data_IF_229485067293
#
_entry.id   IF_229485067293
#
_cell.length_a   1.000
_cell.length_b   1.000
_cell.length_c   1.000
_cell.angle_alpha   90.00
_cell.angle_beta   90.00
_cell.angle_gamma   90.00
#
_symmetry.space_group_name_H-M   'P 1'
#
loop_
_entity.id
_entity.type
_entity.pdbx_description
1 polymer ?
#
# COMPACT_ATOMS: atom_id res chain seq x y z
N UNK A 1 -13.37 -7.74 18.85
CA UNK A 1 -12.83 -7.23 19.51
C UNK A 1 -11.65 -8.01 20.44
N UNK A 2 -10.95 -7.09 20.90
CA UNK A 2 -9.27 -7.43 21.63
C UNK A 2 -9.67 -9.07 22.07
N UNK A 3 -8.64 -10.00 22.03
CA UNK A 3 -7.25 -10.02 21.57
C UNK A 3 -7.36 -10.04 20.01
N UNK A 4 -5.90 -9.25 19.50
CA UNK A 4 -5.77 -9.16 18.01
C UNK A 4 -4.03 -10.09 18.18
N UNK A 5 -4.35 -11.00 17.58
CA UNK A 5 -3.28 -12.01 17.18
C UNK A 5 -2.66 -11.53 15.93
N UNK A 6 -1.81 -11.44 15.49
CA UNK A 6 -1.00 -11.12 14.11
C UNK A 6 -0.36 -12.33 13.65
N UNK A 7 0.37 -12.45 12.22
CA UNK A 7 1.31 -13.39 11.71
C UNK A 7 3.04 -13.46 12.31
N UNK A 8 3.14 -12.56 13.27
CA UNK A 8 4.22 -12.62 14.13
C UNK A 8 5.62 -11.99 12.89
N UNK A 9 5.15 -12.11 11.55
CA UNK A 9 5.75 -11.65 10.30
C UNK A 9 6.37 -9.95 10.61
N UNK A 10 5.38 -9.30 11.66
CA UNK A 10 5.78 -8.12 11.52
C UNK A 10 6.31 -7.93 13.16
N UNK A 11 6.39 -6.43 13.16
CA UNK A 11 6.58 -6.15 14.59
C UNK A 11 5.83 -6.35 15.99
N UNK A 12 4.71 -6.44 15.98
CA UNK A 12 3.81 -6.46 16.49
C UNK A 12 3.01 -8.06 16.50
N UNK A 13 3.25 -8.61 17.46
CA UNK A 13 2.72 -10.27 17.48
C UNK A 13 1.08 -9.91 17.81
N UNK A 14 0.80 -9.20 19.16
CA UNK A 14 -0.72 -9.27 19.69
C UNK A 14 -0.82 -8.19 20.50
N UNK A 15 -2.07 -7.71 20.22
CA UNK A 15 -2.53 -6.55 21.46
C UNK A 15 -3.77 -7.41 21.92
N UNK A 16 -3.79 -7.20 23.26
CA UNK A 16 -4.81 -7.94 24.72
C UNK A 16 -5.29 -6.58 25.60
N UNK A 17 -6.45 -6.57 25.97
CA UNK A 17 -6.55 -5.65 27.19
C UNK A 17 -5.96 -6.46 28.33
N UNK A 18 -5.87 -5.68 29.27
CA UNK A 18 -4.77 -5.63 30.51
C UNK A 18 -5.39 -5.38 31.49
N UNK A 19 -5.20 -5.76 32.74
CA UNK A 19 -5.92 -5.24 34.30
C UNK A 19 -5.77 -3.53 34.20
N UNK A 20 -6.93 -2.58 34.52
CA UNK A 20 -6.91 -1.61 34.22
C UNK A 20 -5.92 -1.07 35.98
N UNK A 21 -5.23 0.24 35.90
CA UNK A 21 -4.95 0.71 37.02
C UNK A 21 -6.18 1.10 38.25
N UNK A 22 -6.87 2.03 37.81
CA UNK A 22 -7.97 2.42 38.36
C UNK A 22 -9.49 1.78 37.35
N UNK A 23 -10.53 2.16 37.83
CA UNK A 23 -12.02 2.37 36.99
C UNK A 23 -11.62 3.54 36.13
N UNK A 24 -11.23 4.59 35.92
CA UNK A 24 -10.64 5.63 34.96
C UNK A 24 -9.83 5.28 34.00
N UNK A 25 -8.97 4.06 33.81
CA UNK A 25 -8.05 3.38 33.09
C UNK A 25 -8.70 2.31 32.31
N UNK A 26 -7.64 2.57 30.92
CA UNK A 26 -7.77 1.09 30.09
C UNK A 26 -6.56 0.43 29.87
N UNK A 27 -6.10 -0.10 29.77
CA UNK A 27 -4.95 -0.83 29.85
C UNK A 27 -4.68 -1.63 28.39
N UNK A 28 -4.10 -1.44 27.41
CA UNK A 28 -3.69 -2.00 26.74
C UNK A 28 -2.18 -2.70 26.26
N UNK A 29 -2.06 -3.82 26.03
CA UNK A 29 -0.51 -4.65 26.38
C UNK A 29 -0.28 -4.75 24.61
N UNK A 30 0.45 -4.77 24.27
CA UNK A 30 1.07 -4.85 22.96
C UNK A 30 1.89 -5.50 23.21
N UNK A 31 2.33 -7.20 22.55
CA UNK A 31 3.27 -8.05 22.55
C UNK A 31 4.35 -7.44 21.19
N UNK A 32 5.55 -7.44 21.45
CA UNK A 32 6.12 -7.66 20.07
C UNK A 32 7.30 -8.38 19.68
N UNK A 33 8.11 -8.41 18.43
CA UNK A 33 8.29 -9.51 17.72
C UNK A 33 9.58 -9.49 18.22
N UNK A 34 10.06 -8.27 18.45
CA UNK A 34 11.57 -7.42 18.92
C UNK A 34 11.48 -6.28 19.77
N UNK A 35 12.63 -5.95 19.81
CA UNK A 35 12.89 -4.83 20.94
C UNK A 35 12.28 -3.35 19.98
N UNK A 36 11.40 -2.40 20.79
CA UNK A 36 11.03 -1.01 20.00
C UNK A 36 10.58 -0.58 20.54
N UNK A 37 10.69 1.04 19.98
CA UNK A 37 10.23 2.47 20.46
C UNK A 37 9.45 2.76 20.29
N UNK A 38 8.30 2.93 21.49
CA UNK A 38 6.97 3.58 21.37
C UNK A 38 6.75 4.95 21.46
N UNK A 39 6.24 5.63 20.66
CA UNK A 39 5.39 7.52 20.85
C UNK A 39 3.85 6.95 20.72
N UNK A 40 3.25 7.75 21.54
CA UNK A 40 1.86 8.44 21.34
C UNK A 40 1.20 9.49 21.38
N UNK A 41 -0.06 9.92 20.25
CA UNK A 41 -0.38 11.13 20.27
C UNK A 41 -1.37 11.48 20.42
N UNK A 42 -1.79 12.28 21.26
CA UNK A 42 -3.21 11.84 20.76
C UNK A 42 -3.86 13.27 20.18
N UNK A 43 -5.07 12.87 19.21
CA UNK A 43 -5.31 13.99 18.23
C UNK A 43 -7.05 13.97 18.52
N UNK A 44 -7.30 14.89 18.81
CA UNK A 44 -8.95 15.68 18.92
C UNK A 44 -9.44 15.69 18.14
N UNK A 45 -10.68 15.66 17.46
CA UNK A 45 -11.20 16.06 16.29
C UNK A 45 -13.27 16.47 16.70
N UNK A 46 -13.28 17.59 16.96
CA UNK A 46 -14.14 17.78 17.80
C UNK A 46 -14.55 16.77 19.10
N UNK A 47 -15.31 16.09 18.93
CA UNK A 47 -15.63 15.26 20.58
C UNK A 47 -14.68 13.62 20.25
N UNK A 48 -14.45 13.71 19.06
CA UNK A 48 -13.63 12.27 19.02
C UNK A 48 -12.45 12.94 19.25
N UNK A 49 -11.54 11.67 19.96
CA UNK A 49 -10.18 11.73 20.17
C UNK A 49 -9.74 10.01 19.51
N UNK A 50 -8.79 10.72 18.56
CA UNK A 50 -8.10 9.57 18.17
C UNK A 50 -6.67 9.13 18.74
N UNK A 51 -5.90 8.02 19.41
CA UNK A 51 -4.51 8.21 19.70
C UNK A 51 -3.96 6.98 19.26
N UNK A 52 -3.01 7.64 18.64
CA UNK A 52 -2.11 7.10 17.20
C UNK A 52 -0.69 6.57 18.15
N UNK A 53 -0.67 5.34 18.41
CA UNK A 53 0.81 4.67 18.89
C UNK A 53 1.54 4.41 17.63
N UNK A 54 2.89 4.55 17.93
CA UNK A 54 3.69 4.70 16.67
C UNK A 54 4.83 3.54 17.43
N UNK A 55 5.48 2.24 16.87
CA UNK A 55 6.56 1.52 17.23
C UNK A 55 7.50 1.04 16.27
N UNK A 56 8.18 1.76 16.83
CA UNK A 56 9.75 1.82 15.93
C UNK A 56 10.70 0.27 16.19
N UNK A 57 10.85 -0.66 15.38
CA UNK A 57 11.95 -1.56 15.89
C UNK A 57 13.05 -0.78 15.77
N UNK A 58 13.91 -1.54 16.71
CA UNK A 58 15.46 -1.02 17.08
C UNK A 58 16.17 -1.61 16.01
N UNK A 59 15.56 -2.50 15.35
CA UNK A 59 16.36 -3.09 14.47
C UNK A 59 15.15 -3.58 12.88
N UNK A 60 15.73 -2.99 11.70
CA UNK A 60 14.98 -3.34 10.71
C UNK A 60 14.56 -4.95 10.68
N UNK A 61 12.90 -5.16 10.37
CA UNK A 61 12.60 -6.98 10.08
C UNK A 61 13.78 -7.44 9.50
N UNK A 62 13.72 -8.92 9.52
CA UNK A 62 14.75 -9.70 8.74
C UNK A 62 13.48 -9.28 7.27
N UNK A 63 14.92 -9.16 6.33
CA UNK A 63 13.80 -9.15 4.51
C UNK A 63 12.95 -9.99 4.29
N UNK A 64 11.65 -9.84 4.78
CA UNK A 64 11.08 -11.13 4.20
C UNK A 64 11.21 -11.68 2.72
N UNK A 65 12.11 -12.24 2.80
CA UNK A 65 12.60 -13.25 1.69
C UNK A 65 11.12 -13.39 0.94
N UNK A 66 10.45 -12.75 0.06
CA UNK A 66 9.12 -13.11 -0.60
C UNK A 66 10.00 -14.33 -1.16
N UNK A 67 9.96 -15.65 -0.54
CA UNK A 67 10.46 -17.04 -1.21
C UNK A 67 10.07 -16.58 -2.88
N UNK A 68 10.68 -16.39 -3.82
CA UNK A 68 10.41 -16.58 -5.18
C UNK A 68 9.36 -17.68 -5.37
N UNK A 69 7.95 -17.39 -5.25
CA UNK A 69 7.33 -18.80 -5.62
C UNK A 69 8.04 -19.02 -7.55
N UNK A 70 8.37 -20.54 -6.89
CA UNK A 70 9.02 -21.49 -8.03
C UNK A 70 7.56 -21.22 -9.30
N UNK A 71 7.86 -20.74 -9.87
CA UNK A 71 6.39 -20.48 -11.51
C UNK A 71 6.20 -21.59 -11.16
N UNK A 72 4.66 -21.82 -11.01
CA UNK A 72 3.57 -23.08 -11.37
C UNK A 72 4.13 -22.80 -12.90
N UNK A 73 4.76 -24.06 -13.49
CA UNK A 73 4.14 -24.57 -14.89
C UNK A 73 2.54 -24.70 -14.92
N UNK A 74 2.05 -23.59 -15.44
CA UNK A 74 0.43 -23.84 -16.12
C UNK A 74 0.63 -24.43 -17.36
N UNK A 75 -0.22 -25.46 -17.64
CA UNK A 75 -0.25 -25.96 -19.02
C UNK A 75 -1.00 -24.91 -19.37
N UNK A 76 -1.11 -25.45 -20.88
CA UNK A 76 -1.95 -24.20 -21.62
C UNK A 76 -3.37 -24.67 -21.79
N UNK A 77 -4.30 -23.05 -21.09
CA UNK A 77 -5.59 -23.32 -20.92
C UNK A 77 -6.18 -22.83 -22.27
N UNK A 78 -7.25 -23.35 -22.86
CA UNK A 78 -7.87 -22.71 -24.59
C UNK A 78 -8.10 -21.20 -24.02
N UNK A 79 -8.24 -20.38 -25.41
CA UNK A 79 -8.48 -18.76 -25.54
C UNK A 79 -10.10 -18.61 -25.23
N UNK A 80 -9.62 -18.16 -23.94
CA UNK A 80 -11.16 -17.07 -24.40
C UNK A 80 -11.22 -15.71 -24.33
N UNK A 81 -12.10 -15.28 -25.05
CA UNK A 81 -12.25 -13.98 -25.83
C UNK A 81 -11.33 -12.66 -25.14
N UNK A 82 -10.89 -11.64 -25.54
CA UNK A 82 -10.46 -10.38 -24.79
C UNK A 82 -11.77 -9.84 -24.17
N UNK A 83 -11.46 -9.46 -22.93
CA UNK A 83 -12.70 -8.26 -22.25
C UNK A 83 -12.52 -6.94 -22.70
N UNK A 84 -13.92 -6.92 -23.39
CA UNK A 84 -14.01 -5.26 -24.01
C UNK A 84 -13.49 -4.01 -22.96
N UNK A 85 -13.15 -3.41 -23.63
CA UNK A 85 -12.55 -1.88 -23.14
C UNK A 85 -13.61 -0.99 -22.87
N UNK A 86 -13.85 -0.60 -21.25
CA UNK A 86 -15.23 0.11 -21.33
C UNK A 86 -14.94 1.74 -21.59
N UNK A 87 -13.55 1.88 -22.12
CA UNK A 87 -13.44 3.22 -22.82
C UNK A 87 -12.98 3.28 -24.30
N UNK A 88 -13.87 2.50 -24.89
CA UNK A 88 -14.34 2.34 -26.67
C UNK A 88 -16.13 2.04 -26.14
N UNK A 89 -16.55 3.39 -26.22
CA UNK A 89 -18.17 3.58 -26.98
C UNK A 89 -17.91 4.85 -28.03
N UNK A 90 -18.11 4.71 -29.10
CA UNK A 90 -18.89 4.87 -30.01
C UNK A 90 -19.83 6.24 -29.38
N UNK A 91 -19.50 6.84 -29.28
CA UNK A 91 -20.55 8.18 -28.83
C UNK A 91 -19.80 9.29 -28.49
N UNK A 92 -20.09 10.67 -29.37
CA UNK A 92 -19.36 12.00 -29.25
C UNK A 92 -19.71 12.35 -28.13
N UNK A 93 -18.93 12.51 -27.35
CA UNK A 93 -18.76 13.11 -26.26
C UNK A 93 -17.39 13.86 -25.79
N UNK A 94 -17.49 15.30 -26.30
CA UNK A 94 -15.96 15.89 -26.34
C UNK A 94 -16.81 16.05 -24.51
N UNK A 95 -15.47 15.67 -23.43
CA UNK A 95 -14.94 16.37 -22.61
C UNK A 95 -13.45 16.96 -22.45
N UNK A 96 -13.43 18.44 -23.40
CA UNK A 96 -12.18 18.86 -23.85
C UNK A 96 -11.01 18.88 -22.16
N UNK A 97 -10.14 18.06 -22.15
CA UNK A 97 -9.26 18.48 -21.20
C UNK A 97 -8.15 18.58 -22.00
N UNK A 98 -8.33 20.41 -21.79
CA UNK A 98 -7.06 21.19 -22.15
C UNK A 98 -6.30 20.89 -21.08
N UNK A 99 -5.29 19.79 -21.62
CA UNK A 99 -3.89 19.52 -20.67
C UNK A 99 -2.83 21.35 -21.41
N UNK A 100 -2.76 22.03 -20.78
CA UNK A 100 -1.76 23.11 -21.04
C UNK A 100 -0.32 22.13 -20.75
N UNK A 101 0.15 21.61 -21.70
CA UNK A 101 1.69 21.50 -21.63
C UNK A 101 2.59 22.53 -21.22
N UNK A 102 3.09 22.60 -20.24
CA UNK A 102 4.16 23.53 -20.23
C UNK A 102 5.32 23.06 -20.05
N UNK A 103 5.91 22.56 -21.28
CA UNK A 103 7.22 21.82 -22.00
C UNK A 103 8.69 22.77 -21.55
N UNK A 104 8.82 22.49 -20.35
CA UNK A 104 9.85 22.84 -20.47
C UNK A 104 10.82 21.49 -21.01
N UNK A 105 11.25 21.71 -21.96
CA UNK A 105 12.28 20.77 -22.82
C UNK A 105 13.70 21.00 -22.49
N UNK A 106 13.63 19.38 -21.20
CA UNK A 106 15.24 19.23 -21.27
C UNK A 106 15.66 18.32 -22.46
N UNK A 107 16.85 18.78 -23.32
CA UNK A 107 17.15 17.89 -24.10
C UNK A 107 17.20 15.99 -24.40
N UNK A 108 16.40 15.59 -25.26
CA UNK A 108 16.01 14.64 -24.97
C UNK A 108 17.26 13.81 -25.17
N UNK A 109 17.92 13.11 -24.20
CA UNK A 109 19.19 12.24 -24.40
C UNK A 109 18.22 11.00 -24.85
N UNK A 110 19.22 10.25 -25.97
CA UNK A 110 18.94 9.13 -26.31
C UNK A 110 19.35 8.23 -25.60
N UNK A 111 18.73 7.51 -25.05
CA UNK A 111 18.92 6.36 -24.39
C UNK A 111 19.25 5.14 -25.32
N UNK A 112 20.33 5.04 -24.82
CA UNK A 112 21.32 3.80 -25.81
C UNK A 112 20.36 2.09 -25.00
N UNK A 113 20.33 1.11 -25.73
CA UNK A 113 19.63 0.00 -25.39
C UNK A 113 20.74 -0.67 -24.36
N UNK A 114 21.91 -0.06 -24.09
CA UNK A 114 22.81 -0.31 -22.83
C UNK A 114 22.47 0.57 -21.71
N UNK A 115 22.10 0.90 -21.71
CA UNK A 115 22.02 2.20 -20.91
C UNK A 115 20.85 1.73 -19.52
N UNK A 116 21.56 1.38 -18.11
CA UNK A 116 20.14 1.41 -16.90
C UNK A 116 19.66 2.07 -16.91
N UNK A 117 18.60 1.87 -17.27
CA UNK A 117 17.47 3.18 -16.46
C UNK A 117 16.76 2.62 -15.35
N UNK A 118 16.79 3.49 -14.61
CA UNK A 118 16.21 3.59 -12.96
C UNK A 118 14.53 4.07 -13.39
N UNK A 119 13.70 3.53 -12.67
CA UNK A 119 12.25 3.73 -12.73
C UNK A 119 11.74 3.76 -11.43
N UNK A 120 11.63 4.92 -10.51
CA UNK A 120 10.93 5.13 -9.28
C UNK A 120 9.42 4.78 -9.54
N UNK A 121 8.78 3.52 -8.81
CA UNK A 121 7.28 3.54 -8.79
C UNK A 121 6.92 4.24 -7.88
N UNK A 122 6.20 5.24 -7.50
CA UNK A 122 5.55 5.50 -6.15
C UNK A 122 3.60 4.96 -5.79
N UNK A 123 3.13 4.59 -5.08
CA UNK A 123 2.24 4.02 -4.87
C UNK A 123 1.82 4.85 -3.76
N UNK A 124 1.02 5.57 -4.60
CA UNK A 124 -0.01 6.64 -3.46
C UNK A 124 -0.73 5.87 -2.14
N UNK A 125 -0.71 6.72 -1.23
CA UNK A 125 -1.45 6.92 -0.04
C UNK A 125 -0.80 5.70 0.87
N UNK A 126 -1.60 5.24 1.88
CA UNK A 126 -0.72 4.19 2.70
C UNK A 126 -0.94 3.57 4.22
N UNK A 127 -1.42 2.78 5.14
CA UNK A 127 -1.37 3.20 6.41
C UNK A 127 -2.62 3.34 6.71
N UNK A 128 -2.75 4.45 7.56
CA UNK A 128 -4.24 5.09 7.75
C UNK A 128 -4.70 6.37 6.75
N UNK A 129 -4.29 6.61 5.84
CA UNK A 129 -4.26 7.09 5.17
C UNK A 129 -5.04 6.50 3.49
N UNK A 130 -6.47 6.04 3.48
CA UNK A 130 -7.06 4.79 2.04
C UNK A 130 -6.99 5.96 0.94
N UNK A 131 -7.09 7.29 0.77
CA UNK A 131 -7.21 7.84 -0.22
C UNK A 131 -8.59 8.00 -0.40
N UNK A 132 -8.68 7.85 -2.05
CA UNK A 132 -10.18 8.03 -2.23
C UNK A 132 -10.92 6.91 -2.32
N UNK A 133 -11.84 6.95 -1.70
CA UNK A 133 -13.11 5.75 -1.25
C UNK A 133 -14.07 5.92 -2.01
N UNK A 134 -14.01 4.55 -3.16
CA UNK A 134 -15.24 4.38 -4.06
C UNK A 134 -16.11 4.00 -3.45
N UNK A 135 -17.61 4.32 -4.64
CA UNK A 135 -18.85 3.92 -4.30
C UNK A 135 -19.23 2.27 -3.59
N UNK A 136 -18.66 1.43 -3.89
CA UNK A 136 -18.41 0.28 -3.15
C UNK A 136 -17.23 0.28 -2.16
N UNK A 137 -17.21 1.07 -1.52
CA UNK A 137 -15.75 1.36 -0.45
C UNK A 137 -14.33 0.23 -0.44
N UNK A 138 -14.60 0.25 -2.26
CA UNK A 138 -12.80 0.27 -2.78
C UNK A 138 -12.30 1.59 -2.18
N UNK A 139 -10.77 1.41 -1.40
CA UNK A 139 -10.17 2.24 -1.14
C UNK A 139 -8.80 2.15 -2.57
N UNK A 140 -8.60 3.88 -2.65
CA UNK A 140 -7.62 3.57 -3.44
C UNK A 140 -5.75 3.25 -3.29
N UNK A 141 -5.96 3.36 -1.96
CA UNK A 141 -4.34 2.86 -1.76
C UNK A 141 -4.14 0.77 -1.54
N UNK A 142 -5.52 0.75 -1.70
CA UNK A 142 -5.21 -1.00 -2.39
C UNK A 142 -4.97 -1.26 -3.89
N UNK A 143 -6.10 -0.16 -4.62
CA UNK A 143 -5.87 -0.79 -5.93
C UNK A 143 -4.44 -0.09 -6.73
N UNK A 144 -3.71 1.24 -5.68
CA UNK A 144 -2.29 1.79 -6.35
C UNK A 144 -1.34 0.77 -5.85
N UNK A 145 -1.21 -0.15 -4.95
CA UNK A 145 -0.21 -0.63 -4.41
C UNK A 145 -0.28 -2.23 -5.38
N UNK A 146 -1.50 -2.31 -5.61
CA UNK A 146 -1.51 -3.62 -6.51
C UNK A 146 -0.85 -3.18 -8.34
N UNK A 147 -1.18 -1.90 -8.39
CA UNK A 147 -0.76 -1.77 -10.23
C UNK A 147 0.56 -1.46 -10.04
N UNK A 148 1.08 -0.85 -8.71
CA UNK A 148 2.71 -0.77 -8.44
C UNK A 148 3.64 -2.16 -9.09
N UNK A 149 2.88 -3.01 -7.72
CA UNK A 149 3.39 -4.26 -7.80
C UNK A 149 3.28 -5.30 -9.68
N UNK A 150 2.58 -4.92 -9.84
CA UNK A 150 2.23 -5.47 -11.50
C UNK A 150 3.20 -4.64 -12.58
N UNK A 151 3.18 -3.84 -12.29
CA UNK A 151 4.01 -2.92 -13.17
C UNK A 151 5.42 -3.11 -12.90
N UNK A 152 5.76 -3.23 -11.69
CA UNK A 152 7.29 -3.90 -10.97
C UNK A 152 7.50 -4.87 -12.26
N UNK A 153 6.70 -5.82 -11.88
CA UNK A 153 7.44 -7.16 -12.60
C UNK A 153 7.42 -7.10 -13.91
N UNK A 154 6.16 -6.18 -14.48
CA UNK A 154 6.50 -6.15 -15.93
C UNK A 154 7.85 -5.90 -16.56
N UNK A 155 8.51 -4.78 -15.71
CA UNK A 155 9.25 -3.64 -15.86
C UNK A 155 10.74 -4.76 -15.69
N UNK A 156 10.52 -5.41 -15.23
CA UNK A 156 11.77 -6.36 -14.50
C UNK A 156 11.80 -7.89 -15.05
N UNK A 157 10.73 -8.14 -16.25
CA UNK A 157 10.73 -9.36 -16.84
C UNK A 157 11.18 -9.50 -17.90
#
# INVERSE_FOLDING_TARGET
GLPLQFSGNNLVKSIRSGAPQNLQSLRLLVDLTADGKTRAVKQQHGSNYTVVFTINADAPPPPVVVKQVEKPVLQPARPSEPPRNPFKADNDRLTAVTSTRTATGSAARTVSTNDKVIIAIDAGHGGQDPGAIGQNGTKEKNVTIAIARKLRTLLNA
#
